data_IF_196309997189
#
_entry.id   IF_196309997189
#
_cell.length_a   1.000
_cell.length_b   1.000
_cell.length_c   1.000
_cell.angle_alpha   90.00
_cell.angle_beta   90.00
_cell.angle_gamma   90.00
#
_symmetry.space_group_name_H-M   'P 1'
#
loop_
_entity.id
_entity.type
_entity.pdbx_description
1 polymer ?
#
# COMPACT_ATOMS: atom_id res chain seq x y z
N UNK A 1 -26.03 25.11 -14.69
CA UNK A 1 -25.38 24.59 -14.13
C UNK A 1 -24.65 22.97 -14.76
N UNK A 2 -23.34 23.30 -15.12
CA UNK A 2 -23.09 21.43 -15.89
C UNK A 2 -23.79 20.58 -15.38
N UNK A 3 -24.25 19.67 -15.67
CA UNK A 3 -24.10 18.36 -14.83
C UNK A 3 -22.92 17.81 -15.23
N UNK A 4 -22.07 17.70 -15.83
CA UNK A 4 -20.96 17.01 -16.25
C UNK A 4 -20.21 17.51 -15.11
N UNK A 5 -20.15 19.11 -15.24
CA UNK A 5 -19.17 19.67 -13.80
C UNK A 5 -19.35 18.66 -12.78
N UNK A 6 -20.77 19.00 -12.25
CA UNK A 6 -20.59 17.92 -10.89
C UNK A 6 -21.10 17.10 -10.62
N UNK A 7 -20.49 16.24 -12.39
CA UNK A 7 -20.68 14.82 -11.98
C UNK A 7 -18.61 14.72 -11.92
N UNK A 8 -17.86 15.23 -12.27
CA UNK A 8 -16.71 15.85 -12.18
C UNK A 8 -16.48 15.79 -10.37
N UNK A 9 -16.78 16.63 -9.89
CA UNK A 9 -16.75 17.42 -8.28
C UNK A 9 -17.58 16.45 -6.95
N UNK A 10 -18.27 15.49 -7.85
CA UNK A 10 -18.81 14.28 -6.86
C UNK A 10 -17.97 13.02 -7.19
N UNK A 11 -17.27 13.12 -8.45
CA UNK A 11 -16.01 11.74 -8.44
C UNK A 11 -14.72 12.35 -8.08
N UNK A 12 -14.39 13.40 -7.25
CA UNK A 12 -13.56 13.96 -6.85
C UNK A 12 -13.88 13.86 -5.06
N UNK A 13 -15.21 13.96 -5.07
CA UNK A 13 -15.13 13.70 -3.60
C UNK A 13 -15.10 12.34 -2.76
N UNK A 14 -15.56 11.59 -3.69
CA UNK A 14 -15.64 10.10 -3.87
C UNK A 14 -14.19 9.66 -3.66
N UNK A 15 -13.03 9.97 -4.20
CA UNK A 15 -11.49 9.69 -4.53
C UNK A 15 -11.42 10.45 -2.99
N UNK A 16 -11.55 11.74 -2.58
CA UNK A 16 -11.46 12.04 -0.84
C UNK A 16 -11.37 10.90 -0.21
N UNK A 17 -12.40 10.32 -0.02
CA UNK A 17 -12.73 9.37 0.78
C UNK A 17 -12.32 8.30 0.80
N UNK A 18 -12.36 7.52 -0.27
CA UNK A 18 -11.67 6.21 -0.03
C UNK A 18 -9.99 6.57 -0.43
N UNK A 19 -9.64 8.00 -0.40
CA UNK A 19 -8.06 8.13 -0.10
C UNK A 19 -7.99 8.46 1.50
N UNK A 20 -8.71 8.84 2.12
CA UNK A 20 -8.99 9.01 3.31
C UNK A 20 -9.12 6.89 3.98
N UNK A 21 -10.32 6.58 3.68
CA UNK A 21 -10.11 4.87 3.91
C UNK A 21 -8.69 4.25 3.57
N UNK A 22 -8.12 4.44 2.68
CA UNK A 22 -6.52 3.63 2.70
C UNK A 22 -5.57 4.40 3.52
N UNK A 23 -5.83 5.49 3.76
CA UNK A 23 -4.55 6.47 4.98
C UNK A 23 -5.15 5.61 6.40
N UNK A 24 -6.32 5.18 6.59
CA UNK A 24 -6.74 4.59 7.45
C UNK A 24 -5.83 3.40 7.64
N UNK A 25 -6.09 2.36 6.66
CA UNK A 25 -5.78 1.24 6.19
C UNK A 25 -4.30 1.27 6.38
N UNK A 26 -3.73 2.17 5.79
CA UNK A 26 -1.76 2.06 5.71
C UNK A 26 -1.35 2.49 7.23
N UNK A 27 -2.13 3.39 8.00
CA UNK A 27 -1.88 3.48 9.58
C UNK A 27 -2.06 1.88 10.48
N UNK A 28 -3.35 1.54 10.47
CA UNK A 28 -3.15 0.57 10.76
C UNK A 28 -2.81 -1.03 10.40
N UNK A 29 -1.91 -1.00 9.34
CA UNK A 29 -1.22 -2.13 8.41
C UNK A 29 0.39 -1.74 9.35
N UNK A 30 0.66 -0.56 9.62
CA UNK A 30 1.97 -0.22 10.20
C UNK A 30 1.77 -0.65 11.57
N UNK A 31 0.74 -0.69 12.02
CA UNK A 31 0.42 -0.55 13.45
C UNK A 31 0.28 -1.93 14.16
N UNK A 32 -0.32 -2.57 13.14
CA UNK A 32 -0.18 -4.47 13.35
C UNK A 32 1.37 -5.42 12.65
N UNK A 33 2.08 -4.24 12.01
CA UNK A 33 3.55 -4.98 11.35
C UNK A 33 4.35 -4.45 12.71
N UNK A 34 4.56 -3.35 13.33
CA UNK A 34 5.07 -2.80 14.65
C UNK A 34 4.46 -4.17 15.98
N UNK A 35 3.16 -4.28 16.15
CA UNK A 35 2.89 -5.22 17.09
C UNK A 35 2.67 -6.77 16.64
N UNK A 36 3.48 -7.44 15.22
CA UNK A 36 4.20 -8.51 14.57
C UNK A 36 2.61 -9.27 14.91
N UNK A 37 1.60 -8.97 14.92
CA UNK A 37 -0.12 -9.22 14.46
C UNK A 37 -0.13 -9.72 13.14
N UNK A 38 0.54 -10.97 12.64
CA UNK A 38 0.17 -11.60 11.16
C UNK A 38 -1.43 -11.62 10.85
N UNK A 39 -1.65 -12.18 11.71
CA UNK A 39 -3.60 -12.51 11.84
C UNK A 39 -4.41 -11.25 11.16
N UNK A 40 -4.09 -9.88 12.32
CA UNK A 40 -4.72 -8.52 11.71
C UNK A 40 -3.94 -8.07 10.87
N UNK A 41 -2.89 -8.13 10.54
CA UNK A 41 -1.98 -7.78 9.21
C UNK A 41 -3.07 -8.34 7.99
N UNK A 42 -2.78 -9.46 7.83
CA UNK A 42 -3.88 -9.94 6.39
C UNK A 42 -4.64 -10.14 6.39
N UNK A 43 -6.04 -8.96 7.90
CA UNK A 43 -7.31 -8.96 7.61
C UNK A 43 -7.37 -7.60 6.81
N UNK A 44 -5.93 -6.86 7.09
CA UNK A 44 -6.08 -5.36 6.68
C UNK A 44 -6.02 -5.48 5.51
N UNK A 45 -5.00 -5.92 5.09
CA UNK A 45 -4.46 -6.02 3.63
C UNK A 45 -5.24 -6.44 2.34
N UNK A 46 -6.63 -7.47 3.29
CA UNK A 46 -7.38 -8.02 1.78
C UNK A 46 -8.35 -6.38 1.93
N UNK A 47 -9.30 -6.11 3.31
CA UNK A 47 -9.59 -4.80 3.33
C UNK A 47 -9.05 -3.82 2.45
N UNK A 48 -7.71 -3.16 2.46
CA UNK A 48 -7.00 -2.30 1.99
C UNK A 48 -6.98 -2.50 0.02
N UNK A 49 -7.19 -3.88 -0.24
CA UNK A 49 -6.88 -4.11 -1.65
C UNK A 49 -8.78 -3.86 -1.90
N UNK A 50 -9.38 -3.74 -1.69
CA UNK A 50 -11.09 -3.89 -2.31
C UNK A 50 -11.20 -2.00 -2.05
N UNK A 51 -10.73 -1.43 -1.21
CA UNK A 51 -10.50 0.31 -0.82
C UNK A 51 -9.74 0.79 -2.50
N UNK A 52 -8.34 -0.36 -2.79
CA UNK A 52 -7.71 0.45 -3.69
C UNK A 52 -8.46 -0.23 -5.00
N UNK A 53 -9.03 -1.05 -5.30
CA UNK A 53 -9.69 -1.06 -6.49
C UNK A 53 -10.47 -0.21 -6.45
N UNK A 54 -11.16 -0.02 -5.90
CA UNK A 54 -12.80 1.20 -5.41
C UNK A 54 -11.81 2.54 -5.87
N UNK A 55 -10.79 3.05 -5.65
CA UNK A 55 -9.73 4.23 -6.00
C UNK A 55 -9.30 4.06 -7.49
N UNK A 56 -9.45 3.17 -7.99
CA UNK A 56 -8.19 2.72 -9.25
C UNK A 56 -10.21 3.08 -10.12
N UNK A 57 -11.10 2.30 -10.28
CA UNK A 57 -12.34 2.45 -10.57
C UNK A 57 -13.20 3.96 -10.61
N UNK A 58 -13.12 4.55 -9.09
CA UNK A 58 -13.63 5.76 -9.31
C UNK A 58 -12.58 6.84 -10.18
N UNK A 59 -11.23 6.58 -10.48
CA UNK A 59 -10.48 7.43 -10.78
C UNK A 59 -10.41 7.38 -12.58
N UNK A 60 -11.18 6.09 -12.95
CA UNK A 60 -11.20 6.14 -14.51
C UNK A 60 -12.64 6.61 -14.81
N UNK A 61 -13.85 6.24 -13.51
CA UNK A 61 -14.92 7.22 -13.95
C UNK A 61 -14.82 8.58 -13.61
N UNK A 62 -13.82 8.99 -12.75
CA UNK A 62 -13.39 10.72 -13.00
C UNK A 62 -13.27 10.98 -14.49
N UNK A 63 -12.06 10.32 -15.23
CA UNK A 63 -11.43 10.36 -16.16
C UNK A 63 -13.06 10.36 -17.18
N UNK A 64 -13.51 9.62 -17.09
CA UNK A 64 -14.55 9.80 -18.42
C UNK A 64 -16.03 10.89 -18.02
N UNK A 65 -15.90 11.49 -16.82
CA UNK A 65 -16.47 12.49 -16.50
C UNK A 65 -15.58 14.13 -17.05
N UNK A 66 -14.23 13.97 -16.77
CA UNK A 66 -13.63 14.90 -17.46
C UNK A 66 -13.95 15.07 -19.01
N UNK A 67 -13.67 14.01 -19.69
CA UNK A 67 -13.95 13.91 -21.23
C UNK A 67 -15.38 14.38 -21.50
N UNK A 68 -16.20 14.05 -20.73
CA UNK A 68 -17.92 14.59 -21.37
C UNK A 68 -17.70 16.07 -20.74
N UNK A 69 -17.31 16.32 -19.67
CA UNK A 69 -16.70 18.03 -19.41
C UNK A 69 -15.95 18.90 -20.55
N UNK A 70 -15.10 18.29 -20.59
CA UNK A 70 -14.13 18.90 -21.68
C UNK A 70 -15.11 18.85 -23.80
N UNK A 71 -15.73 18.12 -23.47
CA UNK A 71 -16.88 17.93 -24.89
C UNK A 71 -18.26 19.08 -24.81
N UNK A 72 -18.66 19.10 -23.70
CA UNK A 72 -19.87 19.80 -23.20
C UNK A 72 -19.22 21.46 -23.28
N UNK A 73 -17.75 21.50 -22.94
CA UNK A 73 -17.08 23.14 -23.41
C UNK A 73 -16.29 23.35 -24.57
N UNK A 74 -16.78 22.49 -25.60
CA UNK A 74 -15.96 22.52 -26.79
C UNK A 74 -14.38 22.83 -26.65
N UNK A 75 -14.18 21.75 -25.70
CA UNK A 75 -12.35 22.18 -25.69
C UNK A 75 -12.25 20.36 -26.68
N UNK A 76 -10.72 20.43 -26.42
CA UNK A 76 -10.02 19.30 -27.47
C UNK A 76 -10.05 17.92 -26.12
N UNK A 77 -10.59 16.91 -27.00
CA UNK A 77 -10.73 16.08 -25.83
C UNK A 77 -9.11 14.86 -26.00
N UNK A 78 -8.24 14.82 -26.85
CA UNK A 78 -7.40 14.38 -27.23
C UNK A 78 -6.34 14.49 -25.68
N UNK A 79 -6.79 15.23 -24.99
CA UNK A 79 -5.71 15.38 -23.52
C UNK A 79 -6.60 15.63 -22.47
N UNK A 80 -8.13 15.28 -22.35
CA UNK A 80 -8.65 15.59 -21.59
C UNK A 80 -9.01 14.43 -20.52
N UNK A 81 -8.41 12.90 -20.76
CA UNK A 81 -7.95 12.27 -19.56
C UNK A 81 -6.51 12.03 -18.26
N UNK A 82 -5.99 13.09 -19.38
CA UNK A 82 -4.52 13.66 -18.40
C UNK A 82 -4.64 14.83 -18.03
N UNK A 83 -5.97 15.13 -17.83
CA UNK A 83 -6.28 16.54 -17.21
C UNK A 83 -5.77 16.96 -15.70
N UNK A 84 -4.87 17.35 -15.22
CA UNK A 84 -4.79 17.21 -13.81
C UNK A 84 -5.74 18.24 -13.00
N UNK A 85 -6.21 18.06 -11.56
CA UNK A 85 -7.21 18.76 -10.81
C UNK A 85 -7.11 20.00 -10.39
N UNK A 86 -6.01 20.59 -10.48
CA UNK A 86 -5.60 21.85 -10.24
C UNK A 86 -5.93 22.85 -12.02
N UNK A 87 -6.10 21.92 -13.01
CA UNK A 87 -6.10 22.41 -14.30
C UNK A 87 -7.81 22.70 -14.11
N UNK A 88 -8.56 21.16 -14.18
CA UNK A 88 -10.12 21.63 -13.84
C UNK A 88 -10.95 22.25 -12.93
N UNK A 89 -10.02 22.75 -11.90
CA UNK A 89 -10.41 23.96 -11.14
C UNK A 89 -10.56 25.52 -12.29
N UNK A 90 -9.84 25.68 -13.31
CA UNK A 90 -10.64 26.57 -14.66
C UNK A 90 -11.82 26.15 -15.17
N UNK A 91 -12.09 24.83 -15.35
CA UNK A 91 -12.92 24.38 -16.07
C UNK A 91 -14.38 24.26 -15.70
N UNK A 92 -14.24 24.64 -14.02
CA UNK A 92 -15.53 25.00 -14.02
C UNK A 92 -16.25 25.91 -13.12
N UNK A 93 -17.53 26.40 -13.44
CA UNK A 93 -18.27 27.09 -12.74
C UNK A 93 -17.70 27.67 -11.75
N UNK A 94 -17.93 28.99 -11.25
CA UNK A 94 -17.44 29.84 -9.81
C UNK A 94 -18.31 29.12 -8.65
N UNK A 95 -19.37 28.26 -8.72
CA UNK A 95 -20.18 28.47 -7.43
C UNK A 95 -19.17 26.95 -6.74
N UNK A 96 -18.78 26.00 -7.69
CA UNK A 96 -18.46 24.27 -7.89
C UNK A 96 -16.68 24.63 -7.44
N UNK A 97 -15.72 26.10 -7.97
CA UNK A 97 -14.45 25.68 -8.18
C UNK A 97 -13.62 26.15 -6.54
N UNK A 98 -14.57 27.21 -5.80
CA UNK A 98 -13.65 26.55 -4.66
C UNK A 98 -13.52 25.55 -3.78
N UNK A 99 -14.93 24.80 -3.73
CA UNK A 99 -15.26 23.27 -3.29
C UNK A 99 -13.94 22.55 -3.90
N UNK A 100 -13.81 22.48 -5.57
CA UNK A 100 -12.95 21.33 -6.23
C UNK A 100 -11.35 21.87 -5.79
N UNK A 101 -11.13 23.07 -5.61
CA UNK A 101 -9.84 23.64 -5.32
C UNK A 101 -9.45 23.15 -3.98
N UNK A 102 -10.16 23.05 -3.06
CA UNK A 102 -10.37 22.30 -1.34
C UNK A 102 -10.18 20.74 -1.54
N UNK A 103 -10.90 20.19 -1.95
CA UNK A 103 -10.78 18.78 -2.76
C UNK A 103 -9.41 18.24 -3.28
N UNK A 104 -9.03 19.21 -4.37
CA UNK A 104 -7.43 19.01 -4.77
C UNK A 104 -6.11 19.25 -4.16
N UNK A 105 -6.10 19.88 -2.58
CA UNK A 105 -5.92 20.36 -1.84
C UNK A 105 -5.38 18.87 -0.91
N UNK A 106 -6.76 18.49 -0.27
CA UNK A 106 -6.91 17.32 0.46
C UNK A 106 -6.67 16.24 -0.09
N UNK A 107 -6.79 15.89 -1.47
CA UNK A 107 -6.26 14.90 -1.97
C UNK A 107 -5.02 14.59 -1.76
N UNK A 108 -3.85 15.92 -2.60
CA UNK A 108 -2.85 15.83 -2.31
C UNK A 108 -2.28 15.43 -1.02
N UNK A 109 -2.49 16.19 -0.11
CA UNK A 109 -2.57 15.94 0.77
C UNK A 109 -2.67 14.08 2.13
N UNK A 110 -3.65 13.74 1.75
CA UNK A 110 -3.80 12.38 2.20
C UNK A 110 -2.81 11.20 1.27
N UNK A 111 -2.92 11.80 -0.40
CA UNK A 111 -1.72 10.84 -0.79
C UNK A 111 0.21 10.92 -0.16
N UNK A 112 0.37 12.06 -0.20
CA UNK A 112 1.86 12.43 0.26
C UNK A 112 1.88 11.67 1.88
N UNK A 113 0.49 11.96 2.63
CA UNK A 113 0.24 11.20 3.58
C UNK A 113 0.31 9.50 3.75
N UNK A 114 -0.11 8.95 2.65
CA UNK A 114 -0.32 7.41 2.70
C UNK A 114 1.25 6.97 1.84
N UNK A 115 1.95 8.20 1.26
CA UNK A 115 3.40 7.60 0.47
C UNK A 115 4.01 7.21 2.21
N UNK A 116 3.95 8.68 2.78
CA UNK A 116 5.01 8.34 4.28
C UNK A 116 4.70 7.22 4.97
N UNK A 117 3.67 7.00 5.18
CA UNK A 117 3.43 5.86 5.77
C UNK A 117 3.59 3.82 4.82
N UNK A 118 2.78 4.08 4.08
CA UNK A 118 3.98 2.82 3.00
C UNK A 118 5.29 2.84 2.86
N UNK A 119 6.19 4.19 3.15
CA UNK A 119 7.95 4.25 2.97
C UNK A 119 7.91 3.68 4.39
N UNK A 120 7.69 4.08 5.25
CA UNK A 120 8.04 3.47 7.08
C UNK A 120 7.42 1.99 6.95
N UNK A 121 6.51 1.84 6.48
CA UNK A 121 6.35 0.22 6.80
C UNK A 121 7.12 -0.42 5.52
N UNK A 122 7.81 0.13 4.86
CA UNK A 122 8.47 -0.78 3.50
C UNK A 122 9.61 -0.74 4.57
N UNK A 123 10.57 0.58 5.33
CA UNK A 123 11.60 0.16 6.43
C UNK A 123 11.81 -0.47 7.37
N UNK A 124 10.30 -0.90 8.29
CA UNK A 124 10.04 -1.47 9.10
C UNK A 124 9.74 -3.01 8.68
N UNK A 125 9.51 -3.38 7.25
CA UNK A 125 9.29 -4.88 6.83
C UNK A 125 11.19 -5.28 6.56
N UNK A 126 12.01 -4.02 6.13
CA UNK A 126 13.35 -4.27 5.91
C UNK A 126 14.25 -4.26 7.07
N UNK A 127 13.87 -3.84 8.16
CA UNK A 127 14.55 -4.48 9.48
C UNK A 127 13.66 -5.90 9.94
N UNK A 128 13.24 -6.11 9.59
CA UNK A 128 12.57 -7.58 10.63
C UNK A 128 13.12 -8.82 9.81
N UNK A 129 13.57 -7.91 8.47
CA UNK A 129 14.14 -9.58 7.76
C UNK A 129 15.11 -10.25 8.14
N UNK A 130 16.11 -9.24 8.54
CA UNK A 130 17.60 -9.73 8.67
C UNK A 130 17.28 -10.56 10.29
N UNK A 131 16.70 -10.36 11.15
CA UNK A 131 15.84 -11.23 12.68
C UNK A 131 15.49 -12.19 12.13
N UNK A 132 14.76 -12.50 11.02
CA UNK A 132 14.05 -13.42 10.68
C UNK A 132 15.09 -14.87 10.18
N UNK A 133 16.39 -13.78 9.27
CA UNK A 133 17.56 -15.09 9.01
C UNK A 133 18.51 -15.36 9.93
N UNK A 134 18.65 -14.45 11.14
CA UNK A 134 19.25 -14.94 12.28
C UNK A 134 18.22 -16.28 13.10
N UNK A 135 16.96 -15.78 13.28
CA UNK A 135 16.42 -17.01 13.96
C UNK A 135 16.21 -18.50 12.77
N UNK A 136 16.33 -18.03 11.84
CA UNK A 136 16.51 -19.27 11.26
C UNK A 136 18.39 -20.15 10.97
N UNK A 137 18.80 -19.20 11.26
CA UNK A 137 19.80 -19.48 10.91
C UNK A 137 20.18 -20.03 12.29
N UNK A 138 20.24 -19.51 13.21
CA UNK A 138 20.09 -20.08 14.70
C UNK A 138 19.64 -21.87 14.88
N UNK A 139 18.26 -21.84 14.25
CA UNK A 139 17.29 -23.22 14.24
C UNK A 139 18.04 -24.15 13.32
N UNK A 140 18.49 -23.95 12.38
CA UNK A 140 18.59 -24.76 11.09
C UNK A 140 20.25 -24.91 11.37
N UNK A 141 21.16 -24.01 12.31
CA UNK A 141 22.85 -24.37 12.30
C UNK A 141 22.83 -25.62 13.64
N UNK A 142 21.84 -26.15 14.18
CA UNK A 142 21.20 -27.08 14.92
C UNK A 142 22.11 -26.85 16.31
N UNK A 143 21.41 -26.64 17.63
CA UNK A 143 21.67 -26.50 18.75
C UNK A 143 23.10 -26.95 18.89
N UNK A 144 24.15 -26.02 19.69
CA UNK A 144 25.66 -26.05 19.74
C UNK A 144 26.19 -27.36 19.53
N UNK A 145 26.81 -27.70 18.52
CA UNK A 145 27.38 -29.57 18.49
C UNK A 145 27.47 -30.49 18.87
N UNK A 146 26.31 -31.34 20.10
CA UNK A 146 26.21 -31.61 20.60
C UNK A 146 27.73 -32.50 21.20
N UNK A 147 28.26 -31.97 22.08
CA UNK A 147 29.72 -32.42 22.37
C UNK A 147 29.02 -33.85 23.02
N UNK A 148 29.45 -35.48 22.24
CA UNK A 148 29.27 -36.15 22.29
C UNK A 148 30.06 -36.95 22.83
N UNK A 149 30.17 -37.13 24.25
CA UNK A 149 31.54 -37.80 24.75
C UNK A 149 31.60 -39.57 24.25
N UNK A 150 32.43 -39.82 23.65
CA UNK A 150 32.98 -41.70 23.66
C UNK A 150 32.73 -41.70 24.88
N UNK A 151 32.89 -43.35 25.23
CA UNK A 151 32.71 -44.35 25.70
C UNK A 151 34.02 -44.29 26.84
N UNK A 152 34.93 -43.71 26.20
CA UNK A 152 36.23 -43.26 26.92
C UNK A 152 36.76 -41.39 27.57
N UNK A 153 35.62 -40.99 27.63
CA UNK A 153 35.83 -39.51 28.20
C UNK A 153 36.24 -38.74 27.09
N UNK A 154 36.51 -38.99 25.82
CA UNK A 154 37.11 -37.79 25.02
C UNK A 154 35.91 -37.19 24.13
N UNK A 155 36.12 -35.64 24.85
CA UNK A 155 35.23 -35.05 23.72
C UNK A 155 35.29 -35.08 22.52
N UNK A 156 34.50 -35.41 21.65
CA UNK A 156 34.66 -35.16 20.07
C UNK A 156 33.49 -34.32 19.57
N UNK A 157 34.04 -33.16 18.75
CA UNK A 157 33.24 -31.92 18.12
C UNK A 157 32.15 -32.99 16.99
N UNK A 158 31.12 -32.58 17.25
CA UNK A 158 30.37 -33.59 16.07
C UNK A 158 30.31 -32.52 15.45
N UNK A 159 31.08 -32.56 14.27
CA UNK A 159 30.75 -32.15 12.85
C UNK A 159 29.53 -32.25 11.97
N UNK A 160 28.72 -31.16 12.63
CA UNK A 160 27.31 -30.92 12.14
C UNK A 160 27.29 -31.53 10.51
N UNK A 161 26.10 -32.55 10.30
CA UNK A 161 25.70 -32.67 9.62
C UNK A 161 25.26 -31.97 8.81
N UNK A 162 25.64 -31.23 7.28
CA UNK A 162 24.91 -30.08 6.69
C UNK A 162 23.57 -31.09 6.04
N UNK A 163 22.67 -30.94 6.51
CA UNK A 163 21.46 -31.82 6.10
C UNK A 163 20.80 -30.85 4.76
N UNK A 164 21.16 -30.94 3.89
CA UNK A 164 20.04 -30.70 2.89
C UNK A 164 18.75 -30.74 2.70
N UNK A 165 18.22 -29.61 2.46
CA UNK A 165 16.67 -29.60 2.61
C UNK A 165 16.42 -30.90 1.60
N UNK A 166 17.05 -31.25 0.77
CA UNK A 166 16.26 -31.99 -0.41
C UNK A 166 16.29 -34.07 0.05
N UNK A 167 17.51 -33.74 1.13
CA UNK A 167 17.45 -35.24 2.25
C UNK A 167 16.01 -35.68 2.97
N UNK A 168 15.24 -34.44 2.89
CA UNK A 168 14.16 -35.33 3.46
C UNK A 168 12.67 -35.31 3.16
N UNK A 169 12.83 -35.79 1.71
CA UNK A 169 12.08 -36.50 1.13
C UNK A 169 12.21 -37.65 0.56
N UNK A 170 12.90 -38.63 1.34
CA UNK A 170 12.93 -39.88 0.48
C UNK A 170 12.25 -40.82 1.84
#
# INVERSE_FOLDING_TARGET
MNPHAMAVVRHVENLVRLNDQLLSFAEQRYAAMASRDTARLETIMAEERKVAQAVFDQERARRQAVIHLARSLGRPVEHADAVKLSELVAWVDAPLRPRLAEMSESLRTVVDRIRRRNHAATLLAQQMLPHFSELLEILLAGGPAGVSYTAGGRATRGSAPCMSVLDMQA
#
